data_IF_905829267648
#
_entry.id   IF_905829267648
#
_cell.length_a   1.000
_cell.length_b   1.000
_cell.length_c   1.000
_cell.angle_alpha   90.00
_cell.angle_beta   90.00
_cell.angle_gamma   90.00
#
_symmetry.space_group_name_H-M   'P 1'
#
loop_
_entity.id
_entity.type
_entity.pdbx_description
1 polymer ?
#
# COMPACT_ATOMS: atom_id res chain seq x y z
N UNK A 1 93.62 -13.52 53.92
CA UNK A 1 92.70 -14.58 53.95
C UNK A 1 91.06 -13.72 53.78
N UNK A 2 90.87 -14.54 52.24
CA UNK A 2 89.48 -14.81 51.76
C UNK A 2 88.35 -13.37 52.47
N UNK A 3 88.01 -12.45 51.54
CA UNK A 3 87.20 -13.87 50.35
C UNK A 3 86.53 -12.57 49.45
N UNK A 4 85.83 -12.99 48.16
CA UNK A 4 85.63 -12.47 46.87
C UNK A 4 84.17 -11.98 47.20
N UNK A 5 83.37 -11.39 47.28
CA UNK A 5 82.14 -11.09 47.58
C UNK A 5 81.69 -10.51 46.08
N UNK A 6 80.89 -11.45 45.11
CA UNK A 6 80.26 -11.02 43.62
C UNK A 6 78.82 -10.74 44.30
N UNK A 7 77.89 -9.25 43.91
CA UNK A 7 76.58 -9.17 43.97
C UNK A 7 76.04 -8.89 43.07
N UNK A 8 75.03 -9.93 42.56
CA UNK A 8 74.36 -10.01 41.25
C UNK A 8 72.72 -9.29 42.40
N UNK A 9 72.22 -8.03 42.01
CA UNK A 9 71.00 -8.33 42.18
C UNK A 9 70.02 -7.05 41.18
N UNK A 10 69.39 -7.31 40.25
CA UNK A 10 67.82 -6.89 39.85
C UNK A 10 67.78 -4.97 39.00
N UNK A 11 67.91 -5.29 38.02
CA UNK A 11 67.67 -4.03 36.94
C UNK A 11 65.96 -4.00 36.76
N UNK A 12 65.71 -2.72 37.42
CA UNK A 12 64.40 -2.83 37.60
C UNK A 12 63.62 -2.38 35.68
N UNK A 13 62.81 -3.25 34.78
CA UNK A 13 62.26 -2.52 33.91
C UNK A 13 61.29 -2.45 34.19
N UNK A 14 60.93 -1.27 33.87
CA UNK A 14 59.54 -0.54 33.55
C UNK A 14 58.58 -1.01 32.44
N UNK A 15 58.10 -1.87 33.17
CA UNK A 15 56.91 -2.21 31.86
C UNK A 15 55.81 -1.43 31.26
N UNK A 16 55.56 -0.98 29.93
CA UNK A 16 55.17 -0.10 29.19
C UNK A 16 53.55 0.24 29.61
N UNK A 17 53.09 1.04 30.24
CA UNK A 17 51.46 1.07 30.01
C UNK A 17 51.38 1.21 28.55
N UNK A 18 50.81 0.02 28.34
CA UNK A 18 49.84 -0.05 27.30
C UNK A 18 48.97 0.78 27.30
N UNK A 19 48.62 1.94 26.11
CA UNK A 19 47.95 2.80 26.38
C UNK A 19 46.35 1.99 25.31
N UNK A 20 45.60 1.68 26.16
CA UNK A 20 44.35 1.00 25.28
C UNK A 20 43.72 2.14 24.62
N UNK A 21 43.98 1.86 23.30
CA UNK A 21 42.78 2.71 22.06
C UNK A 21 41.77 2.63 22.47
N UNK A 22 41.12 4.04 22.40
CA UNK A 22 39.77 4.15 23.25
C UNK A 22 38.82 3.39 22.03
N UNK A 23 38.54 2.10 22.24
CA UNK A 23 37.31 1.16 21.43
C UNK A 23 36.33 2.26 20.31
N UNK A 24 36.16 2.09 19.26
CA UNK A 24 35.30 2.81 18.52
C UNK A 24 34.16 2.65 18.95
N UNK A 25 33.18 3.64 18.80
CA UNK A 25 32.23 3.93 19.88
C UNK A 25 31.16 3.04 18.76
N UNK A 26 30.03 1.74 19.19
CA UNK A 26 29.53 1.54 18.86
C UNK A 26 29.06 1.85 17.84
N UNK A 27 28.34 1.80 16.48
CA UNK A 27 27.58 2.62 15.98
C UNK A 27 26.08 2.43 15.95
N UNK A 28 25.39 3.26 16.70
CA UNK A 28 23.74 2.76 16.99
C UNK A 28 22.81 2.12 15.57
N UNK A 29 22.10 1.68 15.68
CA UNK A 29 21.58 1.25 14.58
C UNK A 29 20.84 2.48 13.95
N UNK A 30 20.65 2.84 12.83
CA UNK A 30 20.02 4.11 12.24
C UNK A 30 18.48 3.38 12.45
N UNK A 31 17.83 4.15 13.11
CA UNK A 31 16.15 3.75 13.01
C UNK A 31 15.75 3.81 11.56
N UNK A 32 15.28 2.75 11.01
CA UNK A 32 14.48 2.56 9.47
C UNK A 32 13.07 3.12 9.56
N UNK A 33 12.57 4.18 9.19
CA UNK A 33 11.17 4.48 9.08
C UNK A 33 10.20 3.26 8.33
N UNK A 34 9.04 3.02 8.73
CA UNK A 34 8.14 1.83 8.32
C UNK A 34 7.71 2.57 7.18
N UNK A 35 7.89 2.14 5.96
CA UNK A 35 7.63 2.37 4.50
C UNK A 35 6.18 2.49 4.50
N UNK A 36 5.36 4.15 3.85
CA UNK A 36 4.14 4.05 3.71
C UNK A 36 3.44 3.10 3.38
N UNK A 37 2.34 2.75 3.03
CA UNK A 37 1.44 1.96 1.97
C UNK A 37 1.41 2.64 0.99
N UNK A 38 1.23 1.39 -0.18
CA UNK A 38 1.16 2.40 -1.94
C UNK A 38 0.34 3.41 -2.04
N UNK A 39 0.86 4.37 -2.54
CA UNK A 39 -0.18 5.83 -2.61
C UNK A 39 -0.10 6.62 -1.77
N UNK A 40 0.20 5.93 -0.19
CA UNK A 40 -0.33 6.85 0.47
C UNK A 40 0.57 8.02 0.68
N UNK A 41 0.43 9.06 1.08
CA UNK A 41 1.15 10.37 1.13
C UNK A 41 1.67 11.24 2.92
N UNK A 42 2.35 11.49 3.62
CA UNK A 42 2.31 12.14 5.04
C UNK A 42 0.67 13.29 4.81
N UNK A 43 0.38 13.26 5.96
CA UNK A 43 -1.01 14.08 6.41
C UNK A 43 -1.92 13.09 5.63
N UNK A 44 -2.07 12.37 4.73
CA UNK A 44 -3.34 11.98 4.20
C UNK A 44 -4.26 11.65 4.97
N UNK A 45 -5.97 12.10 4.81
CA UNK A 45 -6.64 12.17 5.65
C UNK A 45 -7.40 10.79 5.06
N UNK A 46 -7.63 10.38 5.90
CA UNK A 46 -8.15 9.15 5.83
C UNK A 46 -9.81 8.92 7.22
N UNK A 47 -10.90 8.04 6.84
CA UNK A 47 -11.53 8.31 7.70
C UNK A 47 -11.06 7.58 8.76
N UNK A 48 -11.95 8.51 9.95
CA UNK A 48 -11.50 7.29 11.61
C UNK A 48 -12.15 5.73 11.60
N UNK A 49 -11.41 5.22 12.52
CA UNK A 49 -11.92 4.00 12.90
C UNK A 49 -13.38 4.31 13.63
N UNK A 50 -13.95 3.48 13.50
CA UNK A 50 -15.57 3.41 14.29
C UNK A 50 -15.22 2.54 15.85
N UNK A 51 -16.26 2.48 16.52
CA UNK A 51 -16.06 2.46 17.89
C UNK A 51 -16.46 0.70 17.97
N UNK A 52 -16.74 -0.24 16.36
CA UNK A 52 -16.78 -1.21 16.72
C UNK A 52 -15.68 -2.13 15.58
N UNK A 53 -14.18 -1.23 15.55
CA UNK A 53 -13.20 -0.79 15.01
C UNK A 53 -13.21 -0.99 13.23
N UNK A 54 -14.10 -0.93 12.69
CA UNK A 54 -14.59 -1.04 11.29
C UNK A 54 -14.45 0.35 10.61
N UNK A 55 -14.00 0.66 9.33
CA UNK A 55 -14.39 1.75 8.90
C UNK A 55 -15.68 2.50 8.49
N UNK A 56 -16.00 3.73 8.33
CA UNK A 56 -17.31 4.26 8.39
C UNK A 56 -16.96 4.08 6.31
N UNK A 57 -18.40 3.40 5.76
CA UNK A 57 -18.35 3.18 4.35
C UNK A 57 -19.53 3.51 4.00
N UNK A 58 -19.45 3.79 2.43
CA UNK A 58 -21.25 3.94 2.09
C UNK A 58 -21.82 2.45 1.90
N UNK A 59 -21.75 1.64 2.03
CA UNK A 59 -21.84 0.40 2.33
C UNK A 59 -22.53 -0.52 3.15
N UNK A 60 -22.43 0.23 4.18
CA UNK A 60 -22.97 -0.05 5.68
C UNK A 60 -24.66 0.21 5.77
N UNK A 61 -25.25 -1.62 6.34
CA UNK A 61 -26.58 -1.05 6.92
C UNK A 61 -27.29 -1.15 5.89
N UNK A 62 -26.97 -1.64 4.79
CA UNK A 62 -28.12 -1.34 3.30
C UNK A 62 -29.17 -2.50 3.20
N UNK A 63 -30.17 -2.18 2.33
CA UNK A 63 -30.95 -2.96 2.09
C UNK A 63 -30.68 -4.18 1.31
N UNK A 64 -31.43 -5.05 0.55
CA UNK A 64 -30.85 -5.85 -0.40
C UNK A 64 -31.31 -5.31 -1.48
N UNK A 65 -32.16 -4.32 -2.06
CA UNK A 65 -31.97 -3.35 -3.02
C UNK A 65 -30.76 -2.46 -3.33
N UNK A 66 -30.15 -1.78 -2.32
CA UNK A 66 -29.22 -0.64 -1.83
C UNK A 66 -28.04 -1.56 -2.34
N UNK A 67 -27.78 -3.04 -1.87
CA UNK A 67 -26.47 -3.96 -2.16
C UNK A 67 -26.30 -4.19 -3.66
N UNK A 68 -27.04 -4.33 -4.26
CA UNK A 68 -27.64 -4.30 -5.73
C UNK A 68 -27.01 -3.63 -6.44
N UNK A 69 -27.94 -2.26 -6.07
CA UNK A 69 -27.22 -0.99 -6.65
C UNK A 69 -25.84 -0.61 -6.43
N UNK A 70 -25.55 -1.12 -5.45
CA UNK A 70 -24.20 0.05 -4.89
C UNK A 70 -22.92 -1.31 -5.33
N UNK A 71 -23.12 -2.50 -5.42
CA UNK A 71 -22.75 -3.64 -6.54
C UNK A 71 -22.28 -3.03 -7.95
N UNK A 72 -23.58 -2.65 -8.55
CA UNK A 72 -23.67 -2.31 -10.29
C UNK A 72 -22.60 -0.76 -9.41
N UNK A 73 -22.68 0.10 -9.48
CA UNK A 73 -21.95 1.41 -9.11
C UNK A 73 -20.46 0.98 -8.81
N UNK A 74 -19.99 0.05 -7.88
CA UNK A 74 -18.66 -0.52 -8.46
C UNK A 74 -17.93 -0.60 -9.17
N UNK A 75 -18.91 -1.73 -9.79
CA UNK A 75 -18.35 -2.49 -11.25
C UNK A 75 -18.78 -1.48 -12.48
N UNK A 76 -19.46 -0.29 -12.24
CA UNK A 76 -18.91 1.09 -13.28
C UNK A 76 -18.08 1.56 -12.81
N UNK A 77 -17.46 2.34 -12.05
CA UNK A 77 -16.33 2.41 -11.26
C UNK A 77 -15.15 1.68 -11.79
N UNK A 78 -15.03 0.24 -11.53
CA UNK A 78 -14.05 -0.52 -12.21
C UNK A 78 -14.22 -0.62 -13.88
N UNK A 79 -15.19 -0.65 -14.73
CA UNK A 79 -14.92 -0.54 -15.77
C UNK A 79 -14.92 0.94 -16.42
N UNK A 80 -14.35 2.12 -15.46
CA UNK A 80 -14.60 3.68 -15.96
C UNK A 80 -12.76 3.77 -15.81
N UNK A 81 -12.43 3.06 -14.46
CA UNK A 81 -11.30 3.57 -13.82
C UNK A 81 -9.90 2.17 -14.22
N UNK A 82 -10.43 0.95 -14.38
CA UNK A 82 -9.25 0.07 -14.46
C UNK A 82 -8.89 0.23 -15.78
N UNK A 83 -7.47 0.04 -16.02
CA UNK A 83 -6.79 0.34 -17.41
C UNK A 83 -5.93 -1.53 -16.99
N UNK A 84 -5.42 -1.23 -17.94
CA UNK A 84 -4.11 -2.64 -18.46
C UNK A 84 -4.39 -3.93 -18.47
N UNK A 85 -4.26 -4.71 -18.82
CA UNK A 85 -4.30 -6.17 -19.19
C UNK A 85 -5.67 -6.66 -18.85
N UNK A 86 -6.35 -5.96 -17.49
CA UNK A 86 -8.28 -6.36 -17.42
C UNK A 86 -8.92 -5.68 -17.82
N UNK A 87 -8.66 -4.73 -18.38
CA UNK A 87 -9.47 -3.36 -18.79
C UNK A 87 -10.05 -3.91 -19.79
N UNK A 88 -10.11 -5.07 -20.80
CA UNK A 88 -11.48 -5.77 -21.88
C UNK A 88 -12.33 -6.40 -21.16
N UNK A 89 -11.66 -7.28 -20.11
CA UNK A 89 -12.37 -7.99 -19.63
C UNK A 89 -13.71 -7.53 -18.74
N UNK A 90 -12.83 -6.79 -17.91
CA UNK A 90 -13.99 -5.85 -17.19
C UNK A 90 -14.57 -5.49 -18.02
N UNK A 91 -14.45 -4.54 -18.76
CA UNK A 91 -15.59 -3.91 -19.53
C UNK A 91 -16.61 -4.86 -20.08
N UNK A 92 -15.98 -5.79 -21.03
CA UNK A 92 -17.26 -6.73 -21.41
C UNK A 92 -17.81 -7.64 -20.26
N UNK A 93 -17.42 -8.26 -19.64
CA UNK A 93 -18.07 -8.42 -17.88
C UNK A 93 -19.13 -7.93 -17.54
N UNK A 94 -18.81 -6.39 -17.12
CA UNK A 94 -19.67 -5.45 -17.25
C UNK A 94 -20.82 -5.53 -17.96
N UNK A 95 -20.46 -5.15 -18.87
CA UNK A 95 -21.72 -4.72 -20.09
C UNK A 95 -22.43 -6.04 -19.98
N UNK A 96 -21.80 -7.44 -20.05
CA UNK A 96 -22.59 -8.63 -19.51
C UNK A 96 -23.30 -8.36 -18.94
N UNK A 97 -23.28 -8.22 -17.70
CA UNK A 97 -23.92 -7.94 -16.17
C UNK A 97 -25.48 -7.51 -16.43
N UNK A 98 -24.58 -6.11 -16.97
CA UNK A 98 -25.95 -5.28 -17.62
C UNK A 98 -26.90 -5.72 -18.22
N UNK A 99 -26.65 -6.23 -19.70
CA UNK A 99 -27.56 -7.23 -20.43
C UNK A 99 -28.33 -8.19 -19.90
N UNK A 100 -27.55 -9.23 -18.84
CA UNK A 100 -28.42 -10.10 -18.09
C UNK A 100 -29.47 -9.85 -16.78
N UNK A 101 -28.48 -9.04 -16.09
CA UNK A 101 -29.79 -8.36 -14.97
C UNK A 101 -30.48 -6.94 -15.43
N UNK A 102 -30.81 -6.66 -16.70
CA UNK A 102 -31.56 -5.34 -16.68
C UNK A 102 -33.12 -5.20 -15.85
N UNK A 103 -34.02 -6.43 -15.73
CA UNK A 103 -35.20 -6.11 -14.94
C UNK A 103 -34.81 -6.00 -13.37
N UNK A 104 -33.53 -7.16 -12.77
CA UNK A 104 -33.45 -6.63 -11.58
C UNK A 104 -32.48 -5.47 -11.22
N UNK A 105 -31.62 -5.03 -11.66
CA UNK A 105 -31.26 -3.27 -11.59
C UNK A 105 -32.33 -2.80 -11.72
N UNK A 106 -33.25 -2.58 -12.99
CA UNK A 106 -34.64 -1.15 -12.37
C UNK A 106 -35.23 -1.74 -11.49
N UNK A 107 -35.54 -2.75 -11.08
CA UNK A 107 -36.41 -2.59 -9.59
C UNK A 107 -35.68 -2.63 -8.72
N UNK A 108 -34.41 -3.01 -8.36
CA UNK A 108 -33.39 -2.49 -7.66
C UNK A 108 -33.44 -1.24 -6.95
N UNK A 109 -33.46 -0.61 -8.35
CA UNK A 109 -32.78 1.24 -8.40
C UNK A 109 -34.12 1.74 -7.79
N UNK A 110 -35.08 1.45 -8.04
CA UNK A 110 -36.74 1.98 -8.09
C UNK A 110 -36.87 1.58 -7.05
N UNK A 111 -36.64 0.82 -6.24
CA UNK A 111 -36.99 0.37 -4.85
C UNK A 111 -36.03 1.03 -3.59
N UNK A 112 -34.80 1.26 -4.21
CA UNK A 112 -33.62 2.12 -3.48
C UNK A 112 -34.08 3.44 -3.36
N UNK A 113 -34.66 4.35 -4.52
CA UNK A 113 -34.95 5.42 -4.79
C UNK A 113 -36.16 6.02 -3.90
N UNK A 114 -36.93 4.51 -3.84
CA UNK A 114 -38.49 4.65 -3.01
C UNK A 114 -38.11 5.13 -1.62
N UNK A 115 -37.25 3.71 -0.92
CA UNK A 115 -36.72 3.99 0.82
C UNK A 115 -36.15 5.34 0.47
N UNK A 116 -35.48 6.65 -0.11
CA UNK A 116 -35.36 7.70 0.21
C UNK A 116 -36.05 8.39 -0.08
N UNK A 117 -37.37 8.37 -0.62
CA UNK A 117 -38.41 8.99 -0.94
C UNK A 117 -39.73 9.18 0.09
N UNK A 118 -39.65 7.60 1.14
CA UNK A 118 -39.95 7.36 1.94
C UNK A 118 -39.70 7.95 3.29
N UNK A 119 -38.14 8.82 3.12
CA UNK A 119 -38.16 9.46 4.18
C UNK A 119 -38.42 10.86 4.39
N UNK A 120 -39.20 11.45 3.29
CA UNK A 120 -39.70 12.55 2.78
C UNK A 120 -38.54 14.04 2.38
N UNK A 121 -39.07 15.23 2.90
CA UNK A 121 -38.15 16.33 2.53
C UNK A 121 -37.25 16.40 1.27
N UNK A 122 -36.02 16.70 1.02
CA UNK A 122 -35.31 16.71 -0.13
C UNK A 122 -34.43 15.06 -0.33
N UNK A 123 -35.42 14.29 -0.91
CA UNK A 123 -35.10 12.96 -0.68
C UNK A 123 -33.94 12.68 -1.72
N UNK A 124 -34.52 13.72 -2.86
CA UNK A 124 -33.50 13.34 -4.16
C UNK A 124 -32.28 14.11 -3.77
N UNK A 125 -31.62 14.92 -3.38
CA UNK A 125 -30.71 15.54 -3.00
C UNK A 125 -29.73 14.77 -1.96
N UNK A 126 -30.44 14.02 -0.78
CA UNK A 126 -30.19 13.04 0.22
C UNK A 126 -29.22 11.81 -0.65
N UNK A 127 -30.65 11.45 -1.62
CA UNK A 127 -29.71 10.16 -2.65
C UNK A 127 -28.66 10.44 -3.65
N UNK A 128 -28.78 11.53 -4.19
CA UNK A 128 -27.84 11.89 -5.13
C UNK A 128 -26.93 11.98 -4.37
N UNK A 129 -26.34 12.66 -3.16
CA UNK A 129 -25.60 13.00 -2.59
C UNK A 129 -24.89 11.28 -2.00
N UNK A 130 -26.02 10.57 -1.36
CA UNK A 130 -25.18 9.19 -0.91
C UNK A 130 -24.57 8.62 -2.78
N UNK A 131 -24.94 8.59 -3.47
CA UNK A 131 -24.55 7.87 -4.65
C UNK A 131 -22.95 8.79 -5.46
N UNK A 132 -23.06 9.97 -4.90
CA UNK A 132 -22.08 10.40 -4.80
C UNK A 132 -20.63 10.22 -3.48
N UNK A 133 -21.07 10.20 -2.98
CA UNK A 133 -20.11 9.32 -1.83
C UNK A 133 -19.36 8.16 -2.13
N UNK A 134 -20.43 7.18 -2.77
CA UNK A 134 -20.23 6.50 -3.38
C UNK A 134 -19.31 5.85 -4.26
N UNK A 135 -19.43 6.46 -5.10
CA UNK A 135 -18.58 6.74 -6.42
C UNK A 135 -17.46 7.20 -5.95
N UNK A 136 -17.48 8.15 -5.22
CA UNK A 136 -15.58 8.88 -4.78
C UNK A 136 -15.20 7.49 -3.75
N UNK A 137 -15.53 6.79 -2.59
CA UNK A 137 -15.23 5.75 -2.08
C UNK A 137 -14.61 4.94 -3.22
N UNK A 138 -15.10 4.11 -4.38
CA UNK A 138 -14.46 3.50 -5.07
C UNK A 138 -14.13 3.95 -5.92
N UNK A 139 -13.78 5.36 -6.52
CA UNK A 139 -12.56 6.16 -7.02
C UNK A 139 -11.44 6.66 -6.20
N UNK A 140 -11.04 5.75 -5.08
CA UNK A 140 -9.96 6.36 -4.26
C UNK A 140 -8.58 5.69 -4.93
N UNK A 141 -7.55 6.99 -5.55
CA UNK A 141 -6.12 5.96 -6.10
C UNK A 141 -5.34 5.17 -5.11
N UNK A 142 -5.58 4.99 -3.90
CA UNK A 142 -4.77 4.07 -3.19
C UNK A 142 -4.68 3.15 -3.14
N UNK A 143 -6.25 2.65 -3.53
CA UNK A 143 -7.11 0.98 -3.61
C UNK A 143 -7.20 0.60 -5.03
N UNK A 144 -6.79 1.61 -5.90
CA UNK A 144 -7.47 1.02 -7.54
C UNK A 144 -6.76 0.04 -7.83
N UNK A 145 -5.62 -0.64 -7.47
CA UNK A 145 -5.02 -1.93 -8.56
C UNK A 145 -5.83 -3.08 -7.53
N UNK A 146 -5.77 -3.01 -6.28
CA UNK A 146 -6.51 -4.32 -5.56
C UNK A 146 -7.60 -4.37 -5.76
N UNK A 147 -8.57 -3.10 -6.53
CA UNK A 147 -10.09 -3.26 -6.50
C UNK A 147 -10.41 -3.70 -8.37
N UNK A 148 -9.48 -3.09 -8.71
CA UNK A 148 -9.54 -3.62 -10.30
C UNK A 148 -9.27 -5.18 -9.90
N UNK A 149 -8.52 -5.80 -9.61
CA UNK A 149 -8.64 -7.14 -9.59
C UNK A 149 -9.45 -7.44 -8.74
N UNK A 150 -9.89 -7.15 -7.48
CA UNK A 150 -11.09 -7.64 -7.19
C UNK A 150 -12.66 -7.86 -7.71
N UNK A 151 -12.79 -6.68 -8.67
CA UNK A 151 -13.85 -6.36 -9.68
C UNK A 151 -13.42 -7.10 -10.31
N UNK A 152 -12.69 -7.36 -11.04
CA UNK A 152 -12.08 -9.02 -12.61
C UNK A 152 -13.16 -10.15 -12.02
N UNK A 153 -12.43 -10.64 -10.47
CA UNK A 153 -12.84 -11.70 -9.68
C UNK A 153 -14.63 -12.10 -10.12
N UNK A 154 -14.84 -10.60 -9.34
CA UNK A 154 -16.77 -10.39 -9.42
C UNK A 154 -16.78 -10.53 -10.60
N UNK A 155 -16.46 -9.43 -10.93
CA UNK A 155 -17.27 -10.35 -12.92
C UNK A 155 -17.31 -11.30 -13.35
N UNK A 156 -15.88 -11.92 -13.18
CA UNK A 156 -16.24 -13.36 -13.82
C UNK A 156 -16.88 -14.28 -13.13
N UNK A 157 -16.97 -14.45 -11.44
CA UNK A 157 -18.25 -15.39 -10.64
C UNK A 157 -19.54 -14.71 -11.08
N UNK A 158 -19.53 -13.52 -10.99
CA UNK A 158 -21.16 -12.97 -12.03
C UNK A 158 -22.04 -13.32 -12.99
N UNK A 159 -21.22 -13.92 -13.50
CA UNK A 159 -20.87 -13.99 -15.47
C UNK A 159 -22.62 -14.79 -15.57
N UNK A 160 -22.13 -16.26 -14.90
CA UNK A 160 -23.23 -17.00 -14.83
C UNK A 160 -24.63 -17.07 -13.47
N UNK A 161 -24.38 -15.86 -12.78
CA UNK A 161 -25.50 -15.70 -11.65
C UNK A 161 -26.84 -15.68 -12.00
N UNK A 162 -27.89 -16.41 -11.90
CA UNK A 162 -29.49 -16.00 -12.16
C UNK A 162 -29.82 -14.68 -11.60
N UNK A 163 -30.73 -14.17 -12.28
CA UNK A 163 -31.39 -13.32 -11.68
C UNK A 163 -31.96 -12.69 -10.50
N UNK A 164 -32.76 -13.75 -9.89
CA UNK A 164 -32.97 -14.45 -8.36
C UNK A 164 -32.30 -14.41 -7.40
N UNK A 165 -30.55 -15.07 -7.72
CA UNK A 165 -29.81 -15.25 -6.91
C UNK A 165 -28.83 -13.51 -7.36
N UNK A 166 -29.15 -12.36 -7.79
CA UNK A 166 -28.36 -11.58 -8.11
C UNK A 166 -28.52 -10.77 -6.63
N UNK A 167 -29.12 -11.01 -5.72
CA UNK A 167 -29.26 -9.89 -4.49
C UNK A 167 -28.19 -11.17 -3.13
N UNK A 168 -28.62 -12.08 -3.49
CA UNK A 168 -27.03 -12.96 -2.51
C UNK A 168 -25.88 -12.75 -3.26
N UNK A 169 -25.81 -13.03 -4.10
CA UNK A 169 -24.56 -12.40 -4.94
C UNK A 169 -23.76 -10.97 -4.80
N UNK A 170 -24.74 -9.91 -4.71
CA UNK A 170 -24.50 -8.94 -4.09
C UNK A 170 -23.98 -8.66 -2.50
N UNK A 171 -25.04 -9.07 -1.80
CA UNK A 171 -24.34 -9.37 -0.68
C UNK A 171 -23.15 -9.90 0.09
N UNK A 172 -22.95 -10.81 -0.75
CA UNK A 172 -21.55 -11.50 -0.61
C UNK A 172 -20.93 -11.01 -0.84
N UNK A 173 -20.32 -10.44 -2.00
CA UNK A 173 -19.53 -9.60 -3.32
C UNK A 173 -19.56 -8.29 -2.87
N UNK A 174 -20.24 -7.46 -2.68
CA UNK A 174 -19.79 -5.99 -2.31
C UNK A 174 -18.98 -5.79 -1.05
N UNK A 175 -18.67 -6.63 -0.13
CA UNK A 175 -18.07 -6.37 0.75
C UNK A 175 -16.44 -6.64 -0.25
N UNK A 176 -15.86 -7.68 -0.87
CA UNK A 176 -14.76 -7.79 -1.42
C UNK A 176 -14.84 -6.71 -2.01
N UNK A 177 -15.26 -6.04 -2.69
CA UNK A 177 -14.98 -4.85 -3.44
C UNK A 177 -14.90 -3.89 -2.63
N UNK A 178 -15.51 -3.66 -1.50
CA UNK A 178 -15.25 -2.63 -0.95
C UNK A 178 -13.85 -2.84 0.07
N UNK A 179 -13.36 -4.19 0.33
CA UNK A 179 -12.11 -4.37 0.94
C UNK A 179 -10.89 -4.00 0.87
N UNK A 180 -10.50 -3.91 -0.48
CA UNK A 180 -9.26 -2.94 -0.86
C UNK A 180 -8.79 -1.88 -0.32
N UNK A 181 -10.23 -0.69 -0.04
CA UNK A 181 -9.94 0.22 0.71
C UNK A 181 -9.68 0.36 1.98
N UNK A 182 -10.52 -0.40 2.58
CA UNK A 182 -10.60 -0.59 4.18
C UNK A 182 -9.38 -1.13 4.58
N UNK A 183 -8.98 -2.27 4.13
CA UNK A 183 -7.47 -2.57 4.15
C UNK A 183 -6.36 -1.20 4.29
N UNK A 184 -6.64 -0.50 2.85
CA UNK A 184 -5.67 0.50 2.33
C UNK A 184 -5.53 1.31 4.04
N UNK A 185 -6.83 1.58 4.48
CA UNK A 185 -6.89 2.52 6.17
C UNK A 185 -6.60 2.06 6.72
N UNK A 186 -6.83 0.57 7.39
CA UNK A 186 -5.85 -0.51 8.31
C UNK A 186 -4.51 -0.13 8.18
N UNK A 187 -3.72 -0.29 7.10
CA UNK A 187 -2.34 -0.27 6.78
C UNK A 187 -1.79 1.28 7.08
N UNK A 188 -2.62 2.28 6.84
CA UNK A 188 -2.36 3.38 7.05
C UNK A 188 -2.55 3.92 8.55
N UNK A 189 -3.46 3.51 9.28
CA UNK A 189 -3.77 3.58 10.45
C UNK A 189 -2.19 3.05 11.38
N UNK A 190 -1.94 1.81 10.91
CA UNK A 190 -1.07 0.80 11.54
C UNK A 190 0.33 1.48 11.12
N UNK A 191 1.00 1.93 9.86
CA UNK A 191 1.57 2.96 9.62
C UNK A 191 1.23 4.45 10.63
N UNK A 192 0.50 5.18 10.25
CA UNK A 192 0.55 6.22 11.58
C UNK A 192 0.94 5.67 13.00
N UNK A 193 0.63 4.51 13.55
CA UNK A 193 0.34 3.78 14.97
C UNK A 193 1.94 3.46 15.17
N UNK A 194 3.01 3.23 13.90
CA UNK A 194 4.34 2.97 14.28
C UNK A 194 5.50 3.66 14.18
N UNK A 195 4.71 5.33 13.21
CA UNK A 195 5.96 6.44 12.97
C UNK A 195 5.48 7.25 14.20
N UNK A 196 5.01 7.15 15.03
CA UNK A 196 4.80 8.26 16.19
C UNK A 196 5.29 7.11 17.48
N UNK A 197 5.82 5.93 17.35
CA UNK A 197 6.66 5.26 18.21
C UNK A 197 8.53 5.80 18.52
N UNK A 198 8.66 5.67 19.56
CA UNK A 198 10.05 5.58 19.79
C UNK A 198 10.88 4.18 19.90
N UNK A 199 12.18 3.57 19.17
CA UNK A 199 12.23 2.42 19.19
C UNK A 199 12.47 2.07 20.61
N UNK A 200 12.59 0.74 21.11
CA UNK A 200 13.20 0.20 22.06
C UNK A 200 14.62 -0.20 21.76
N UNK A 201 15.32 0.49 22.81
CA UNK A 201 16.89 0.18 22.62
C UNK A 201 16.88 -1.09 22.90
N UNK A 202 17.59 -2.06 22.09
CA UNK A 202 18.30 -3.07 21.44
C UNK A 202 19.11 -3.24 22.44
N UNK A 203 18.98 -4.14 23.61
CA UNK A 203 20.25 -4.45 24.47
C UNK A 203 21.27 -6.02 23.41
N UNK A 204 22.32 -4.82 23.39
CA UNK A 204 23.57 -5.29 22.85
C UNK A 204 23.98 -6.37 23.62
N UNK A 205 24.14 -7.65 23.67
CA UNK A 205 24.52 -8.69 24.51
C UNK A 205 26.40 -9.06 23.39
N UNK A 206 27.21 -8.14 23.82
CA UNK A 206 28.74 -8.89 23.27
C UNK A 206 29.30 -9.99 23.98
N UNK A 207 29.06 -11.39 23.26
CA UNK A 207 30.55 -12.34 23.10
C UNK A 207 32.00 -11.87 22.86
N UNK A 208 32.30 -11.96 24.18
CA UNK A 208 33.56 -11.59 24.31
C UNK A 208 34.90 -12.64 23.79
N UNK A 209 34.67 -12.26 22.15
CA UNK A 209 36.02 -13.51 21.71
C UNK A 209 37.68 -12.82 22.48
N UNK A 210 38.09 -13.92 22.82
CA UNK A 210 39.58 -13.52 23.27
C UNK A 210 40.61 -13.43 22.48
N UNK A 211 41.84 -12.81 22.97
CA UNK A 211 42.34 -11.85 22.12
C UNK A 211 43.54 -12.59 21.26
N UNK A 212 43.52 -12.05 20.16
CA UNK A 212 44.46 -12.60 18.86
C UNK A 212 46.01 -11.11 19.06
N UNK A 213 47.25 -12.56 18.95
CA UNK A 213 48.07 -11.81 18.96
C UNK A 213 48.75 -11.06 17.73
N UNK A 214 48.41 -9.59 17.63
CA UNK A 214 48.93 -8.69 16.93
C UNK A 214 50.71 -8.75 16.48
N UNK A 215 51.11 -8.82 15.36
CA UNK A 215 52.57 -9.17 14.82
C UNK A 215 53.05 -7.98 13.97
N UNK A 216 53.97 -6.72 14.75
CA UNK A 216 54.83 -6.15 13.99
C UNK A 216 54.52 -5.42 12.67
N UNK A 217 54.33 -4.40 12.78
CA UNK A 217 54.19 -3.32 11.51
C UNK A 217 55.31 -3.01 10.97
N UNK A 218 54.55 -3.17 9.59
CA UNK A 218 55.44 -2.70 7.92
C UNK A 218 54.38 -1.84 7.74
N UNK A 219 54.90 -0.42 7.66
CA UNK A 219 54.76 0.55 6.54
C UNK A 219 54.70 0.51 5.40
N UNK A 220 53.38 0.49 4.62
CA UNK A 220 54.02 0.81 3.32
C UNK A 220 53.27 2.12 2.67
N UNK A 221 54.31 2.71 2.04
CA UNK A 221 53.69 4.19 1.89
C UNK A 221 52.34 4.04 1.17
N UNK A 222 51.47 5.08 0.96
CA UNK A 222 50.11 4.93 0.03
C UNK A 222 50.26 5.68 -1.15
N UNK A 223 50.20 4.91 -2.78
CA UNK A 223 50.28 5.61 -3.63
C UNK A 223 49.21 6.93 -3.36
N UNK A 224 49.83 8.11 -4.36
CA UNK A 224 49.78 9.55 -4.18
C UNK A 224 48.16 9.42 -5.05
N UNK A 225 46.95 10.32 -5.00
CA UNK A 225 45.80 9.90 -5.87
C UNK A 225 45.86 11.24 -7.10
N UNK A 226 45.69 10.48 -8.52
CA UNK A 226 46.13 10.96 -9.24
C UNK A 226 44.68 12.12 -9.50
N UNK A 227 44.42 13.42 -9.78
CA UNK A 227 43.57 13.98 -10.08
C UNK A 227 42.70 13.43 -11.38
N UNK A 228 41.39 13.34 -11.07
CA UNK A 228 39.97 12.15 -12.21
C UNK A 228 40.04 13.23 -12.77
N UNK A 229 40.23 13.21 -14.28
CA UNK A 229 39.55 13.89 -15.46
C UNK A 229 38.04 13.57 -15.38
N UNK A 230 37.44 14.34 -15.76
CA UNK A 230 35.92 14.96 -16.00
C UNK A 230 35.33 13.88 -17.38
N UNK A 231 34.93 12.54 -16.47
CA UNK A 231 34.58 11.50 -18.07
C UNK A 231 33.18 12.71 -18.48
N UNK A 232 32.88 12.22 -19.99
CA UNK A 232 31.96 12.82 -20.38
C UNK A 232 31.08 13.22 -20.47
N UNK A 233 29.99 14.20 -19.77
CA UNK A 233 28.28 13.60 -19.30
C UNK A 233 27.70 13.31 -20.82
N UNK A 234 27.39 11.84 -20.85
CA UNK A 234 26.43 11.26 -22.40
C UNK A 234 25.00 12.11 -22.03
N UNK A 235 24.83 12.92 -23.00
CA UNK A 235 24.03 13.71 -22.66
C UNK A 235 23.15 12.44 -23.13
N UNK A 236 21.75 12.20 -22.31
CA UNK A 236 20.89 11.36 -22.19
C UNK A 236 19.64 12.01 -23.17
N UNK A 237 19.42 12.39 -24.77
CA UNK A 237 18.45 12.63 -25.17
C UNK A 237 17.18 11.67 -24.94
N UNK A 238 16.71 12.74 -24.80
CA UNK A 238 15.02 11.96 -25.12
C UNK A 238 14.71 11.17 -26.45
N UNK A 239 14.75 9.87 -26.67
CA UNK A 239 14.42 9.39 -27.18
C UNK A 239 12.42 9.39 -28.01
N UNK A 240 12.65 10.26 -28.80
CA UNK A 240 10.47 9.94 -29.08
C UNK A 240 10.60 8.92 -29.21
N UNK A 241 9.92 8.05 -28.47
CA UNK A 241 9.39 6.72 -29.46
C UNK A 241 7.78 7.56 -29.69
N UNK A 242 7.72 7.64 -31.35
CA UNK A 242 6.62 7.53 -31.73
C UNK A 242 5.51 6.60 -30.96
N UNK A 243 4.10 6.71 -30.72
CA UNK A 243 3.08 6.38 -30.12
C UNK A 243 2.50 5.62 -30.65
N UNK A 244 2.83 4.15 -29.90
CA UNK A 244 2.24 2.93 -30.72
C UNK A 244 0.43 3.21 -31.00
N UNK A 245 0.25 2.51 -32.35
CA UNK A 245 -1.60 2.78 -32.38
C UNK A 245 -1.73 2.33 -31.25
N UNK A 246 -2.77 3.05 -30.80
CA UNK A 246 -3.63 2.75 -29.74
C UNK A 246 -4.47 1.68 -30.08
N UNK A 247 -4.48 0.37 -29.98
CA UNK A 247 -5.57 -0.29 -30.05
C UNK A 247 -7.09 0.27 -29.56
N UNK A 248 -7.85 0.18 -30.56
CA UNK A 248 -9.44 1.06 -30.02
C UNK A 248 -10.17 0.36 -28.23
N UNK A 249 -10.12 0.94 -27.74
CA UNK A 249 -10.81 0.76 -26.84
C UNK A 249 -11.75 0.03 -26.28
N UNK A 250 -12.10 -1.12 -25.57
CA UNK A 250 -13.69 -1.48 -24.89
C UNK A 250 -14.45 -0.52 -24.73
N UNK A 251 -15.44 -0.59 -25.33
CA UNK A 251 -16.68 0.79 -25.10
C UNK A 251 -17.36 0.05 -24.18
N UNK A 252 -18.00 1.36 -22.94
CA UNK A 252 -19.47 0.63 -22.45
C UNK A 252 -20.29 1.07 -23.23
N UNK A 253 -21.01 0.23 -23.28
CA UNK A 253 -22.60 -0.09 -24.04
C UNK A 253 -23.76 0.15 -22.86
N UNK A 254 -23.81 1.28 -22.74
CA UNK A 254 -25.02 1.80 -21.50
C UNK A 254 -25.99 2.25 -22.47
N UNK A 255 -27.17 1.17 -22.16
CA UNK A 255 -28.44 1.58 -22.79
C UNK A 255 -28.81 2.61 -21.22
N UNK A 256 -29.61 4.07 -22.27
CA UNK A 256 -30.11 5.41 -20.79
C UNK A 256 -31.17 4.66 -20.19
N UNK A 257 -31.87 3.49 -21.14
CA UNK A 257 -33.05 2.93 -20.11
C UNK A 257 -32.75 1.94 -18.86
N UNK A 258 -30.89 1.71 -18.47
CA UNK A 258 -30.87 0.80 -17.39
C UNK A 258 -30.85 2.20 -16.56
N UNK A 259 -30.28 3.34 -16.84
CA UNK A 259 -30.01 4.66 -15.78
C UNK A 259 -31.17 5.40 -15.52
N UNK A 260 -32.59 5.18 -15.74
CA UNK A 260 -33.89 5.95 -16.00
C UNK A 260 -35.18 4.85 -15.09
#
# INVERSE_FOLDING_TARGET
>A
MIAVTAALLAGCARKPVEVAAPAPAPVAPVPVAAPLPKGAFPGMKIPAVLADGTYPTPNRNLTESAKIWHLRAALNVAALACRGPDEAVIVAGYNAMLAAQKPVLAKAEATYSAEYRAGGGDWQDRYDDSMTRLYNFFSQSPSRDAFCQAAGRVLAEGASVPGPMLASFAATRLPMLEQPFTDFYRAFDAWRGTAVQPLPAQRVIFASNGAVPVGGSGVAPLPSAAPATPGLQAQLRPVTQPPLPAAPRPQLQVDPGVLQ
#
